data_IF_929011491863
#
_entry.id   IF_929011491863
#
_cell.length_a   1.000
_cell.length_b   1.000
_cell.length_c   1.000
_cell.angle_alpha   90.00
_cell.angle_beta   90.00
_cell.angle_gamma   90.00
#
_symmetry.space_group_name_H-M   'P 1'
#
loop_
_entity.id
_entity.type
_entity.pdbx_description
1 polymer ?
#
# COMPACT_ATOMS: atom_id res chain seq x y z
N UNK A 1 -65.77 -28.42 -6.95
CA UNK A 1 -64.71 -28.48 -7.43
C UNK A 1 -64.34 -29.91 -6.87
N UNK A 2 -63.46 -30.96 -7.88
CA UNK A 2 -63.36 -32.46 -7.72
C UNK A 2 -62.27 -32.03 -6.77
N UNK A 3 -61.44 -33.03 -5.48
CA UNK A 3 -60.59 -33.22 -5.39
C UNK A 3 -59.23 -33.13 -5.90
N UNK A 4 -59.27 -33.65 -7.09
CA UNK A 4 -58.29 -33.84 -7.93
C UNK A 4 -57.93 -32.85 -9.04
N UNK A 5 -58.76 -31.89 -9.14
CA UNK A 5 -58.65 -30.52 -9.54
C UNK A 5 -58.45 -28.90 -8.60
N UNK A 6 -59.00 -29.44 -7.45
CA UNK A 6 -58.18 -28.84 -6.40
C UNK A 6 -56.44 -28.67 -6.17
N UNK A 7 -55.85 -30.51 -6.17
CA UNK A 7 -54.99 -31.11 -6.15
C UNK A 7 -53.92 -30.11 -7.74
N UNK A 8 -54.41 -30.03 -8.16
CA UNK A 8 -53.84 -29.70 -9.93
C UNK A 8 -53.43 -28.42 -9.88
N UNK A 9 -54.61 -27.44 -9.13
CA UNK A 9 -54.44 -26.18 -9.11
C UNK A 9 -53.40 -25.63 -7.93
N UNK A 10 -53.02 -26.04 -6.81
CA UNK A 10 -52.44 -26.33 -5.71
C UNK A 10 -50.87 -26.43 -6.26
N UNK A 11 -51.04 -27.76 -7.34
CA UNK A 11 -49.60 -27.78 -7.67
C UNK A 11 -48.94 -26.73 -8.67
N UNK A 12 -50.00 -26.04 -10.10
CA UNK A 12 -49.52 -25.42 -10.61
C UNK A 12 -49.28 -24.04 -10.10
N UNK A 13 -49.90 -23.64 -8.66
CA UNK A 13 -49.71 -22.45 -7.89
C UNK A 13 -48.02 -22.38 -7.34
N UNK A 14 -48.12 -23.69 -6.97
CA UNK A 14 -46.41 -24.02 -6.47
C UNK A 14 -45.99 -23.96 -7.38
N UNK A 15 -45.85 -24.70 -8.43
CA UNK A 15 -44.75 -24.62 -9.80
C UNK A 15 -44.63 -23.17 -10.01
N UNK A 16 -45.54 -22.46 -10.29
CA UNK A 16 -45.30 -20.70 -10.55
C UNK A 16 -44.07 -20.32 -9.59
N UNK A 17 -44.94 -20.62 -8.54
CA UNK A 17 -43.96 -20.17 -7.01
C UNK A 17 -42.71 -20.18 -7.36
N UNK A 18 -42.34 -21.63 -7.74
CA UNK A 18 -41.01 -22.16 -8.14
C UNK A 18 -40.54 -21.39 -8.89
N UNK A 19 -40.61 -21.19 -10.30
CA UNK A 19 -40.64 -20.23 -11.03
C UNK A 19 -40.07 -18.84 -10.64
N UNK A 20 -40.91 -18.19 -10.01
CA UNK A 20 -40.96 -17.44 -9.70
C UNK A 20 -39.34 -17.09 -8.64
N UNK A 21 -39.39 -18.07 -7.68
CA UNK A 21 -38.03 -18.26 -6.83
C UNK A 21 -36.88 -18.40 -7.53
N UNK A 22 -36.66 -19.10 -8.83
CA UNK A 22 -35.98 -19.29 -9.08
C UNK A 22 -35.37 -18.16 -10.22
N UNK A 23 -36.06 -18.06 -10.58
CA UNK A 23 -35.62 -15.91 -11.23
C UNK A 23 -35.22 -15.31 -10.47
N UNK A 24 -35.97 -14.96 -9.12
CA UNK A 24 -35.42 -14.40 -8.10
C UNK A 24 -33.88 -14.36 -7.98
N UNK A 25 -33.69 -15.87 -7.69
CA UNK A 25 -32.45 -16.63 -6.95
C UNK A 25 -31.21 -16.27 -8.30
N UNK A 26 -31.45 -16.16 -9.70
CA UNK A 26 -31.16 -16.52 -10.53
C UNK A 26 -31.03 -14.36 -10.62
N UNK A 27 -31.55 -13.78 -10.43
CA UNK A 27 -31.02 -12.31 -10.82
C UNK A 27 -30.03 -11.86 -9.59
N UNK A 28 -30.63 -12.56 -8.14
CA UNK A 28 -29.99 -12.05 -7.03
C UNK A 28 -28.30 -12.80 -7.29
N UNK A 29 -28.05 -13.94 -7.68
CA UNK A 29 -26.62 -14.27 -8.02
C UNK A 29 -26.09 -13.12 -8.98
N UNK A 30 -26.51 -12.76 -10.22
CA UNK A 30 -25.81 -11.96 -11.17
C UNK A 30 -25.61 -11.31 -10.00
N UNK A 31 -26.39 -10.28 -9.24
CA UNK A 31 -26.10 -8.81 -8.66
C UNK A 31 -24.45 -9.41 -7.76
N UNK A 32 -24.89 -10.84 -6.93
CA UNK A 32 -23.63 -11.15 -5.86
C UNK A 32 -22.44 -11.16 -6.65
N UNK A 33 -22.47 -11.67 -8.35
CA UNK A 33 -21.14 -11.98 -8.96
C UNK A 33 -20.48 -10.83 -9.15
N UNK A 34 -21.47 -9.63 -9.47
CA UNK A 34 -21.27 -8.40 -9.97
C UNK A 34 -20.30 -7.30 -9.02
N UNK A 35 -20.86 -7.61 -7.62
CA UNK A 35 -20.51 -7.27 -6.27
C UNK A 35 -19.21 -7.69 -6.35
N UNK A 36 -19.06 -8.79 -6.50
CA UNK A 36 -17.61 -9.67 -6.30
C UNK A 36 -16.68 -9.23 -7.04
N UNK A 37 -17.22 -9.19 -8.54
CA UNK A 37 -15.95 -8.21 -9.16
C UNK A 37 -15.45 -6.94 -8.67
N UNK A 38 -16.52 -5.92 -8.58
CA UNK A 38 -16.47 -4.48 -8.34
C UNK A 38 -15.11 -5.18 -6.89
N UNK A 39 -16.05 -5.68 -5.77
CA UNK A 39 -14.58 -5.74 -4.77
C UNK A 39 -13.24 -6.69 -5.23
N UNK A 40 -13.52 -7.51 -5.82
CA UNK A 40 -11.91 -7.82 -6.16
C UNK A 40 -11.17 -6.62 -7.28
N UNK A 41 -12.02 -5.84 -8.03
CA UNK A 41 -11.02 -4.52 -8.91
C UNK A 41 -10.70 -3.59 -7.76
N UNK A 42 -11.65 -3.79 -6.59
CA UNK A 42 -11.45 -2.84 -5.48
C UNK A 42 -9.87 -2.93 -4.57
N UNK A 43 -10.06 -4.41 -4.32
CA UNK A 43 -9.05 -5.06 -3.53
C UNK A 43 -7.18 -5.04 -4.42
N UNK A 44 -7.20 -4.53 -5.70
CA UNK A 44 -6.95 -5.12 -6.63
C UNK A 44 -6.07 -3.45 -6.66
N UNK A 45 -6.78 -1.99 -6.51
CA UNK A 45 -6.74 -1.02 -6.52
C UNK A 45 -5.88 -0.41 -5.69
N UNK A 46 -6.23 -1.35 -4.28
CA UNK A 46 -5.95 -1.19 -2.99
C UNK A 46 -4.51 -1.56 -2.71
N UNK A 47 -4.03 -2.65 -3.52
CA UNK A 47 -3.02 -3.65 -3.11
C UNK A 47 -2.05 -2.72 -3.89
N UNK A 48 -2.49 -1.61 -4.78
CA UNK A 48 -1.41 -1.20 -6.31
C UNK A 48 -1.05 0.42 -5.32
N UNK A 49 -2.07 0.49 -4.41
CA UNK A 49 -1.82 1.57 -3.81
C UNK A 49 -0.52 1.44 -2.66
N UNK A 50 -0.76 0.67 -2.03
CA UNK A 50 -0.79 0.13 -0.33
C UNK A 50 0.79 -0.39 -1.24
N UNK A 51 1.17 -0.44 -1.90
CA UNK A 51 2.60 -1.34 -2.74
C UNK A 51 3.44 -0.09 -2.84
N UNK A 52 2.80 1.23 -4.17
CA UNK A 52 3.28 1.94 -4.00
C UNK A 52 3.62 2.90 -3.21
N UNK A 53 3.25 3.25 -1.80
CA UNK A 53 2.96 3.80 -0.75
C UNK A 53 4.37 3.31 0.02
N UNK A 54 4.71 1.88 -0.07
CA UNK A 54 5.72 1.40 0.66
C UNK A 54 6.78 1.56 -0.12
N UNK A 55 6.77 1.24 -1.65
CA UNK A 55 8.28 2.44 -2.53
C UNK A 55 8.65 3.68 -2.40
N UNK A 56 7.40 4.14 -1.75
CA UNK A 56 7.70 6.00 -1.94
C UNK A 56 8.33 6.04 -0.09
N UNK A 57 7.71 4.79 0.58
CA UNK A 57 8.17 5.39 1.98
C UNK A 57 9.90 4.68 2.19
N UNK A 58 9.67 3.85 1.10
CA UNK A 58 11.62 2.88 1.65
C UNK A 58 12.30 4.48 0.84
N UNK A 59 12.01 4.61 -0.58
CA UNK A 59 12.96 5.51 -1.24
C UNK A 59 12.98 7.17 -0.30
N UNK A 60 11.90 7.54 0.26
CA UNK A 60 11.84 8.62 1.74
C UNK A 60 13.15 8.48 2.47
N UNK A 61 12.65 7.17 3.31
CA UNK A 61 13.67 6.56 4.03
C UNK A 61 15.03 6.70 3.48
N UNK A 62 15.44 6.14 2.42
CA UNK A 62 16.40 6.10 2.14
C UNK A 62 17.08 7.32 1.92
N UNK A 63 16.70 8.71 1.37
CA UNK A 63 16.99 9.84 0.76
C UNK A 63 17.09 10.43 1.89
N UNK A 64 16.19 10.13 3.62
CA UNK A 64 16.64 10.72 4.47
C UNK A 64 17.82 9.89 4.86
N UNK A 65 18.40 9.27 5.21
CA UNK A 65 19.28 8.39 5.22
C UNK A 65 20.77 8.70 4.36
N UNK A 66 20.50 8.85 3.73
CA UNK A 66 21.42 9.52 2.61
C UNK A 66 22.29 11.24 2.84
N UNK A 67 21.42 11.71 3.46
CA UNK A 67 20.74 13.36 3.69
C UNK A 67 21.99 13.33 5.09
N UNK A 68 21.30 12.58 6.08
CA UNK A 68 22.24 12.55 7.04
C UNK A 68 23.55 12.08 7.08
N UNK A 69 24.00 10.60 6.47
CA UNK A 69 25.18 10.18 6.17
C UNK A 69 26.05 11.39 5.27
N UNK A 70 25.58 12.31 4.67
CA UNK A 70 26.29 13.58 3.76
C UNK A 70 26.49 14.64 4.48
N UNK A 71 25.44 15.21 5.99
CA UNK A 71 25.62 15.82 6.61
C UNK A 71 26.68 15.74 8.12
N UNK A 72 26.80 14.07 8.27
CA UNK A 72 27.51 13.60 9.08
C UNK A 72 29.47 14.08 8.07
N UNK A 73 29.44 13.36 7.38
CA UNK A 73 30.83 13.25 6.07
C UNK A 73 31.31 14.63 6.08
N UNK A 74 30.02 15.86 5.73
CA UNK A 74 30.81 16.83 4.91
C UNK A 74 31.06 17.78 7.21
N UNK A 75 30.29 17.42 7.97
CA UNK A 75 31.17 17.69 9.45
C UNK A 75 32.55 17.15 9.58
N UNK A 76 32.68 15.54 9.41
CA UNK A 76 34.16 15.41 9.56
C UNK A 76 35.03 15.72 8.84
N UNK A 77 35.06 16.02 7.46
CA UNK A 77 35.82 16.64 6.58
C UNK A 77 36.12 18.66 7.02
N UNK A 78 35.05 19.10 7.83
CA UNK A 78 35.06 20.47 8.46
C UNK A 78 36.12 20.18 9.88
N UNK A 79 35.55 19.54 10.49
CA UNK A 79 36.59 19.27 11.79
C UNK A 79 37.83 18.67 11.53
N UNK A 80 38.42 17.66 10.31
CA UNK A 80 39.51 17.13 10.04
C UNK A 80 40.74 18.62 9.34
N UNK A 81 40.01 19.43 8.62
CA UNK A 81 40.14 20.42 7.80
C UNK A 81 41.05 21.83 8.94
N UNK A 82 39.77 21.94 10.28
CA UNK A 82 39.99 22.23 11.47
C UNK A 82 41.42 21.94 11.84
N UNK A 83 41.82 20.65 11.88
CA UNK A 83 42.73 20.28 12.64
C UNK A 83 43.97 19.93 12.04
N UNK A 84 43.83 19.94 11.10
CA UNK A 84 44.92 20.43 9.89
C UNK A 84 45.78 21.51 10.22
N UNK A 85 45.09 22.92 9.93
CA UNK A 85 45.38 24.16 10.37
C UNK A 85 45.82 24.14 11.47
N UNK A 86 45.74 24.02 12.66
CA UNK A 86 46.10 23.60 13.84
C UNK A 86 47.40 23.47 14.06
N UNK A 87 47.67 22.49 13.29
CA UNK A 87 48.69 21.87 13.88
C UNK A 87 49.48 22.35 12.66
N UNK A 88 49.58 22.85 11.84
CA UNK A 88 50.01 23.51 10.81
C UNK A 88 50.76 25.02 11.63
N UNK A 89 50.04 25.69 12.20
CA UNK A 89 50.17 26.35 13.46
C UNK A 89 51.25 26.26 14.61
N UNK A 90 51.30 25.09 14.92
CA UNK A 90 51.63 24.76 16.29
C UNK A 90 52.95 24.56 15.19
N UNK A 91 53.38 23.70 14.40
CA UNK A 91 54.93 23.48 13.83
C UNK A 91 54.92 24.75 13.42
N UNK A 92 54.23 26.17 12.87
CA UNK A 92 55.41 27.08 12.61
C UNK A 92 55.21 27.92 13.86
N UNK A 93 55.39 27.80 14.69
CA UNK A 93 55.48 28.81 16.33
C UNK A 93 57.15 28.03 16.66
N UNK A 94 57.10 26.10 16.54
CA UNK A 94 57.89 25.98 17.02
C UNK A 94 59.11 26.12 16.29
N UNK A 95 59.01 26.32 14.47
CA UNK A 95 59.73 26.78 13.93
C UNK A 95 60.66 27.99 13.98
N UNK A 96 59.75 29.18 14.49
CA UNK A 96 60.17 30.49 14.83
C UNK A 96 60.94 30.51 16.11
N UNK A 97 60.81 29.87 17.01
CA UNK A 97 61.37 29.56 18.53
C UNK A 97 62.96 28.83 18.39
N UNK A 98 62.95 28.04 17.41
CA UNK A 98 64.50 27.70 17.10
C UNK A 98 65.11 28.09 16.58
N UNK A 99 64.29 29.81 15.82
CA UNK A 99 65.12 30.48 15.58
C UNK A 99 65.83 31.80 16.57
#
# INVERSE_FOLDING_TARGET
>A
MTPNEKTIANFETRVRQLILRFQELKKENQNLYDTIEKSEKNIAELRAKLEQQQNDYQSLKMAKMIEITDGDLNGAKDRLAKLIRDVNKCIAILTDEKE
#
